data_IF_960899527991
#
_entry.id   IF_960899527991
#
_cell.length_a   1.000
_cell.length_b   1.000
_cell.length_c   1.000
_cell.angle_alpha   90.00
_cell.angle_beta   90.00
_cell.angle_gamma   90.00
#
_symmetry.space_group_name_H-M   'P 1'
#
loop_
_entity.id
_entity.type
_entity.pdbx_description
1 polymer ?
#
# COMPACT_ATOMS: atom_id res chain seq x y z
N UNK A 1 -43.97 16.96 17.14
CA UNK A 1 -42.65 17.93 17.18
C UNK A 1 -42.37 18.71 18.51
N UNK A 2 -41.36 18.27 19.04
CA UNK A 2 -40.88 19.10 20.22
C UNK A 2 -40.14 20.64 19.63
N UNK A 3 -40.71 21.56 20.16
CA UNK A 3 -40.54 23.00 19.39
C UNK A 3 -38.75 23.08 20.25
N UNK A 4 -38.31 23.75 19.18
CA UNK A 4 -36.58 23.62 19.25
C UNK A 4 -36.22 24.79 20.77
N UNK A 5 -37.39 25.57 21.08
CA UNK A 5 -37.17 26.08 21.78
C UNK A 5 -37.11 25.33 23.57
N UNK A 6 -37.62 24.21 23.86
CA UNK A 6 -37.88 23.71 24.48
C UNK A 6 -36.10 23.04 24.97
N UNK A 7 -35.72 22.81 24.14
CA UNK A 7 -34.01 21.99 23.69
C UNK A 7 -32.89 23.17 24.07
N UNK A 8 -33.28 24.41 24.13
CA UNK A 8 -32.10 25.28 24.53
C UNK A 8 -32.14 25.34 25.94
N UNK A 9 -33.21 24.99 26.88
CA UNK A 9 -33.31 24.90 28.35
C UNK A 9 -32.85 23.66 28.74
N UNK A 10 -32.88 22.84 28.21
CA UNK A 10 -32.45 21.32 28.85
C UNK A 10 -30.90 21.19 28.24
N UNK A 11 -30.52 21.62 27.55
CA UNK A 11 -28.92 21.12 27.36
C UNK A 11 -28.27 22.31 27.08
N UNK A 12 -26.66 22.29 27.42
CA UNK A 12 -25.80 23.03 27.07
C UNK A 12 -25.12 22.87 25.43
N UNK A 13 -25.23 24.30 24.72
CA UNK A 13 -24.90 24.21 23.41
C UNK A 13 -24.35 22.85 22.77
N UNK A 14 -23.16 22.86 23.75
CA UNK A 14 -22.45 21.55 22.98
C UNK A 14 -23.07 20.48 22.73
N UNK A 15 -24.20 19.64 23.92
CA UNK A 15 -25.23 18.95 23.89
C UNK A 15 -26.17 18.64 22.89
N UNK A 16 -26.20 20.10 22.43
CA UNK A 16 -27.64 20.22 21.37
C UNK A 16 -26.95 19.92 20.02
N UNK A 17 -25.71 20.03 19.79
CA UNK A 17 -25.02 20.12 18.41
C UNK A 17 -24.21 18.55 18.62
N UNK A 18 -24.03 18.09 19.63
CA UNK A 18 -23.92 16.85 19.33
C UNK A 18 -25.46 15.67 19.06
N UNK A 19 -26.11 15.94 19.39
CA UNK A 19 -28.03 15.60 19.35
C UNK A 19 -27.95 15.78 18.00
N UNK A 20 -27.86 16.66 17.30
CA UNK A 20 -27.72 17.38 16.07
C UNK A 20 -27.12 16.41 14.99
N UNK A 21 -26.16 16.22 15.84
CA UNK A 21 -24.32 15.65 14.63
C UNK A 21 -24.96 14.17 14.53
N UNK A 22 -25.37 13.51 15.98
CA UNK A 22 -26.02 12.04 15.80
C UNK A 22 -27.02 11.58 14.92
N UNK A 23 -27.70 12.83 14.90
CA UNK A 23 -29.20 13.01 14.15
C UNK A 23 -29.24 12.99 12.46
N UNK A 24 -28.02 13.93 12.09
CA UNK A 24 -27.92 14.62 10.62
C UNK A 24 -26.46 14.62 10.23
N UNK A 25 -25.99 13.78 11.00
CA UNK A 25 -24.43 13.39 10.76
C UNK A 25 -23.48 15.17 10.06
N UNK A 26 -23.76 16.02 10.49
CA UNK A 26 -22.63 17.07 10.55
C UNK A 26 -21.51 17.16 10.08
N UNK A 27 -20.97 16.38 11.70
CA UNK A 27 -19.42 16.03 11.14
C UNK A 27 -19.09 15.06 10.57
N UNK A 28 -20.10 14.31 10.05
CA UNK A 28 -19.67 13.08 9.13
C UNK A 28 -19.74 13.66 7.94
N UNK A 29 -20.57 15.09 7.40
CA UNK A 29 -20.46 15.35 6.42
C UNK A 29 -19.52 16.39 6.36
N UNK A 30 -19.01 16.76 7.55
CA UNK A 30 -17.58 17.84 7.18
C UNK A 30 -16.29 16.86 7.23
N UNK A 31 -16.46 15.55 7.96
CA UNK A 31 -15.37 14.72 7.92
C UNK A 31 -15.29 14.01 6.23
N UNK A 32 -16.11 13.90 5.78
CA UNK A 32 -16.32 13.75 4.32
C UNK A 32 -15.77 14.80 3.11
N UNK A 33 -15.51 16.13 3.87
CA UNK A 33 -15.35 17.04 2.95
C UNK A 33 -13.91 17.68 3.37
N UNK A 34 -13.63 16.95 4.50
CA UNK A 34 -11.90 17.71 5.15
C UNK A 34 -11.32 16.25 4.83
N UNK A 35 -12.17 15.22 4.26
CA UNK A 35 -11.33 12.92 4.26
C UNK A 35 -10.81 13.49 2.65
N UNK A 36 -10.69 12.10 2.61
CA UNK A 36 -10.09 11.91 1.05
C UNK A 36 -11.38 11.10 0.65
N UNK A 37 -12.31 12.37 0.54
CA UNK A 37 -13.61 11.90 -0.31
C UNK A 37 -13.22 11.52 -1.94
N UNK A 38 -14.20 10.82 -2.27
CA UNK A 38 -13.95 10.23 -3.91
C UNK A 38 -14.42 11.62 -4.60
N UNK A 39 -12.66 11.77 -5.56
CA UNK A 39 -12.44 13.25 -6.51
C UNK A 39 -12.91 12.70 -7.83
N UNK A 40 -14.18 12.92 -8.31
CA UNK A 40 -14.63 12.71 -9.99
C UNK A 40 -14.07 13.28 -10.86
N UNK A 41 -13.30 14.07 -10.58
CA UNK A 41 -12.48 15.33 -11.35
C UNK A 41 -11.08 14.67 -12.00
N UNK A 42 -10.27 14.44 -10.68
CA UNK A 42 -9.12 13.83 -10.94
C UNK A 42 -9.18 12.19 -11.25
N UNK A 43 -10.49 11.42 -10.58
CA UNK A 43 -10.72 10.16 -11.40
C UNK A 43 -10.85 10.53 -13.28
N UNK A 44 -11.94 10.87 -13.66
CA UNK A 44 -11.99 11.52 -14.73
C UNK A 44 -10.49 12.09 -15.58
N UNK A 45 -10.61 12.25 -15.13
CA UNK A 45 -8.59 13.29 -15.55
C UNK A 45 -7.30 11.75 -15.58
N UNK A 46 -7.38 10.78 -14.55
CA UNK A 46 -6.35 10.28 -14.53
C UNK A 46 -6.77 8.89 -15.66
N UNK A 47 -8.06 8.64 -15.55
CA UNK A 47 -8.41 7.42 -16.66
C UNK A 47 -8.26 7.90 -17.97
N UNK A 48 -8.76 9.02 -18.52
CA UNK A 48 -8.62 9.28 -19.96
C UNK A 48 -7.08 9.22 -19.84
N UNK A 49 -6.55 10.45 -19.33
CA UNK A 49 -5.17 10.65 -20.10
C UNK A 49 -4.03 9.19 -19.91
N UNK A 50 -4.29 8.39 -18.89
CA UNK A 50 -2.84 7.45 -18.61
C UNK A 50 -3.18 5.88 -19.06
N UNK A 51 -5.00 5.72 -19.08
CA UNK A 51 -5.33 4.67 -19.73
C UNK A 51 -5.71 4.38 -21.15
N UNK A 52 -5.19 3.07 -21.60
CA UNK A 52 -5.99 2.73 -23.08
C UNK A 52 -7.78 3.46 -22.98
N UNK A 53 -8.01 3.80 -24.47
CA UNK A 53 -9.58 4.22 -24.54
C UNK A 53 -10.19 3.49 -23.71
N UNK A 54 -10.26 2.15 -24.15
CA UNK A 54 -10.84 0.78 -23.83
C UNK A 54 -11.27 0.62 -22.04
N UNK A 55 -9.99 0.81 -21.71
CA UNK A 55 -9.65 0.45 -20.53
C UNK A 55 -10.51 1.84 -19.47
N UNK A 56 -10.01 3.08 -19.86
CA UNK A 56 -10.57 4.25 -19.27
C UNK A 56 -11.84 4.29 -18.92
N UNK A 57 -12.88 4.31 -20.25
CA UNK A 57 -14.21 4.01 -20.14
C UNK A 57 -14.88 3.19 -19.02
N UNK A 58 -14.16 2.65 -18.51
CA UNK A 58 -14.58 1.57 -17.34
C UNK A 58 -14.37 1.86 -15.70
N UNK A 59 -13.59 3.32 -15.57
CA UNK A 59 -13.46 3.91 -14.72
C UNK A 59 -12.59 2.99 -13.76
N UNK A 60 -11.73 2.02 -14.32
CA UNK A 60 -11.22 1.13 -13.25
C UNK A 60 -10.31 1.85 -12.37
N UNK A 61 -9.33 2.72 -12.18
CA UNK A 61 -8.88 3.99 -11.41
C UNK A 61 -9.74 5.07 -10.45
N UNK A 62 -9.71 4.61 -9.24
CA UNK A 62 -10.82 5.87 -8.55
C UNK A 62 -9.47 6.43 -7.62
N UNK A 63 -9.80 8.15 -7.39
CA UNK A 63 -8.92 8.80 -7.02
C UNK A 63 -9.61 9.76 -5.98
N UNK A 64 -9.37 9.94 -4.46
CA UNK A 64 -9.81 10.11 -3.26
C UNK A 64 -8.79 11.44 -3.07
N UNK A 65 -9.67 12.49 -2.52
CA UNK A 65 -8.96 13.56 -1.79
C UNK A 65 -8.71 14.38 -3.01
N UNK A 66 -7.82 15.24 -3.15
CA UNK A 66 -7.03 16.52 -3.73
C UNK A 66 -5.28 15.86 -4.03
N UNK A 67 -5.17 15.10 -4.97
CA UNK A 67 -3.42 14.31 -4.99
C UNK A 67 -2.68 15.28 -6.05
N UNK A 68 -1.58 15.69 -5.56
CA UNK A 68 -0.57 16.22 -6.51
C UNK A 68 -0.64 15.52 -8.08
N UNK A 69 -1.24 15.48 -8.84
CA UNK A 69 -1.01 14.83 -10.16
C UNK A 69 -0.01 15.86 -11.18
N UNK A 70 1.30 15.59 -11.25
CA UNK A 70 2.42 16.68 -11.67
C UNK A 70 1.89 16.13 -12.92
N UNK A 71 2.73 14.93 -13.12
CA UNK A 71 2.72 13.97 -15.01
C UNK A 71 1.78 13.01 -14.65
N UNK A 72 0.86 12.95 -15.71
CA UNK A 72 -0.09 11.47 -16.19
C UNK A 72 0.17 11.03 -17.13
N UNK A 73 1.02 11.79 -18.03
CA UNK A 73 1.32 11.48 -19.55
C UNK A 73 2.18 9.79 -19.43
N UNK A 74 2.73 9.20 -18.78
CA UNK A 74 2.80 8.04 -18.64
C UNK A 74 2.14 6.88 -18.49
N UNK A 75 2.11 6.18 -19.40
CA UNK A 75 1.20 4.93 -19.57
C UNK A 75 0.70 4.61 -18.33
N UNK A 76 -0.64 4.06 -18.58
CA UNK A 76 -1.27 2.58 -17.36
C UNK A 76 -1.93 1.46 -18.04
N UNK A 77 -2.04 0.33 -17.50
CA UNK A 77 -2.05 -0.38 -18.23
C UNK A 77 -2.90 -1.88 -17.29
N UNK A 78 -3.44 -2.12 -17.86
CA UNK A 78 -4.45 -3.11 -16.73
C UNK A 78 -4.53 -4.40 -17.20
N UNK A 79 -3.68 -5.40 -16.98
CA UNK A 79 -3.15 -7.02 -17.88
C UNK A 79 -4.43 -8.04 -16.67
N UNK A 80 -5.74 -8.37 -17.95
CA UNK A 80 -6.50 -9.01 -17.04
C UNK A 80 -8.08 -8.52 -17.56
N UNK A 81 -9.09 -8.30 -16.25
CA UNK A 81 -10.27 -8.53 -16.11
C UNK A 81 -10.22 -6.91 -15.75
N UNK A 82 -10.57 -6.05 -16.79
CA UNK A 82 -10.73 -4.42 -15.97
C UNK A 82 -12.23 -4.44 -15.35
N UNK A 83 -12.17 -3.95 -14.36
CA UNK A 83 -13.51 -3.93 -13.45
C UNK A 83 -13.75 -2.10 -12.92
N UNK A 84 -14.86 -1.72 -12.52
CA UNK A 84 -14.88 -0.14 -12.26
C UNK A 84 -13.89 0.02 -10.63
N UNK A 85 -13.23 1.41 -10.53
CA UNK A 85 -12.90 1.02 -9.06
C UNK A 85 -11.62 -0.01 -8.54
N UNK A 86 -11.23 -0.99 -9.35
CA UNK A 86 -10.00 -1.77 -8.76
C UNK A 86 -8.96 -1.18 -8.49
N UNK A 87 -8.48 -0.43 -8.74
CA UNK A 87 -7.03 0.78 -8.25
C UNK A 87 -7.93 1.74 -7.49
N UNK A 88 -7.10 2.32 -6.47
CA UNK A 88 -7.60 3.08 -5.40
C UNK A 88 -6.39 3.82 -5.03
N UNK A 89 -6.12 5.21 -5.20
CA UNK A 89 -5.10 5.89 -5.20
C UNK A 89 -5.64 7.39 -4.60
N UNK A 90 -4.83 7.62 -3.22
CA UNK A 90 -5.04 8.37 -2.13
C UNK A 90 -6.20 7.87 -0.89
N UNK A 91 -6.11 7.07 -0.82
CA UNK A 91 -7.50 6.64 0.05
C UNK A 91 -7.07 6.51 1.59
N UNK A 92 -7.28 6.55 2.32
CA UNK A 92 -6.91 6.53 3.41
C UNK A 92 -7.65 5.19 4.02
N UNK A 93 -6.62 4.52 4.93
CA UNK A 93 -7.21 3.63 5.82
C UNK A 93 -7.66 4.22 6.86
N UNK A 94 -9.47 3.86 6.78
CA UNK A 94 -10.26 4.56 8.07
C UNK A 94 -10.05 4.00 8.97
N UNK A 95 -9.51 4.34 10.02
CA UNK A 95 -9.39 4.50 11.56
C UNK A 95 -8.12 3.11 12.11
N UNK A 96 -7.19 3.08 11.59
CA UNK A 96 -5.68 2.32 12.27
C UNK A 96 -4.46 3.52 11.77
N UNK A 97 -3.93 3.37 13.33
CA UNK A 97 -2.58 4.08 12.88
C UNK A 97 -1.55 4.20 11.50
N UNK A 98 -1.11 4.70 11.47
CA UNK A 98 -1.18 6.19 11.50
C UNK A 98 -1.88 6.85 10.62
N UNK A 99 -2.98 6.90 10.68
CA UNK A 99 -4.51 7.84 9.98
C UNK A 99 -4.09 8.76 9.45
N UNK A 100 -4.11 9.45 8.27
CA UNK A 100 -3.08 10.75 7.63
C UNK A 100 -4.86 11.12 6.58
N UNK A 101 -4.30 12.91 6.37
CA UNK A 101 -5.17 13.54 5.82
C UNK A 101 -4.25 14.39 5.04
N UNK A 102 -3.17 14.04 4.90
CA UNK A 102 -2.16 14.45 3.84
C UNK A 102 -2.39 13.59 2.44
N UNK A 103 -2.52 14.35 0.83
CA UNK A 103 -2.51 13.96 0.45
C UNK A 103 -1.21 13.48 -0.54
N UNK A 104 -1.71 12.62 -1.60
CA UNK A 104 -0.27 11.70 -2.23
C UNK A 104 0.08 12.62 -3.73
N UNK A 105 1.22 12.83 -3.75
CA UNK A 105 1.58 12.97 -5.00
C UNK A 105 2.05 12.02 -6.43
N UNK A 106 1.60 12.37 -7.34
CA UNK A 106 1.68 11.30 -8.30
C UNK A 106 2.59 11.59 -9.66
N UNK A 107 3.55 11.60 -10.14
CA UNK A 107 4.67 11.65 -11.37
C UNK A 107 4.83 10.69 -12.05
N UNK A 108 4.45 10.26 -12.94
CA UNK A 108 4.19 9.13 -14.42
C UNK A 108 4.37 9.59 -15.24
N UNK A 109 5.44 9.39 -15.90
CA UNK A 109 6.55 10.16 -17.00
C UNK A 109 6.78 8.29 -17.89
N UNK A 110 6.98 6.63 -17.00
CA UNK A 110 7.13 5.74 -17.73
C UNK A 110 5.91 5.00 -18.08
N UNK A 111 5.55 3.78 -17.20
CA UNK A 111 4.58 2.58 -17.61
C UNK A 111 4.09 1.97 -15.98
N UNK A 112 3.00 1.99 -16.11
CA UNK A 112 2.72 1.18 -14.52
C UNK A 112 1.84 0.21 -14.97
N UNK A 113 2.32 -0.46 -14.72
CA UNK A 113 1.23 -1.99 -14.84
C UNK A 113 0.34 -2.71 -13.81
N UNK A 114 -0.54 -2.83 -14.02
CA UNK A 114 -1.54 -3.42 -12.72
C UNK A 114 -2.53 -4.99 -13.14
N UNK A 115 -2.14 -6.14 -12.33
CA UNK A 115 -2.48 -7.24 -12.53
C UNK A 115 -3.40 -7.10 -12.12
N UNK A 116 -4.32 -6.48 -11.44
CA UNK A 116 -5.46 -7.03 -10.57
C UNK A 116 -5.94 -5.48 -9.81
N UNK A 117 -6.45 -6.02 -8.67
CA UNK A 117 -6.92 -4.76 -7.85
C UNK A 117 -5.77 -4.00 -7.25
N UNK A 118 -5.52 -3.00 -6.66
CA UNK A 118 -4.74 -2.49 -5.67
C UNK A 118 -5.17 -1.43 -5.45
N UNK A 119 -4.75 -1.00 -4.38
CA UNK A 119 -4.75 0.65 -3.54
C UNK A 119 -3.49 0.68 -2.86
N UNK A 120 -3.17 2.20 -3.21
CA UNK A 120 -2.23 2.99 -3.01
C UNK A 120 -2.88 3.71 -1.80
N UNK A 121 -2.06 4.07 -0.46
CA UNK A 121 -2.66 4.86 0.48
C UNK A 121 -2.57 6.31 0.24
N UNK A 122 -2.60 7.21 1.14
CA UNK A 122 -2.47 8.89 1.37
C UNK A 122 -0.76 9.06 1.68
N UNK A 123 -0.53 10.36 1.58
CA UNK A 123 0.92 10.83 1.85
C UNK A 123 1.88 9.83 1.30
N UNK A 124 1.56 9.55 0.19
CA UNK A 124 2.24 9.41 -0.69
C UNK A 124 3.21 9.70 -1.82
N UNK A 125 3.81 9.22 -2.21
CA UNK A 125 4.84 10.22 -3.29
C UNK A 125 5.03 8.87 -4.11
N UNK A 126 4.72 8.70 -5.31
CA UNK A 126 5.31 8.14 -6.56
C UNK A 126 5.54 8.47 -7.68
N UNK A 127 6.78 7.91 -7.85
CA UNK A 127 7.89 8.82 -8.75
C UNK A 127 7.83 7.77 -10.06
N UNK A 128 7.58 7.66 -11.50
CA UNK A 128 7.83 6.72 -12.17
C UNK A 128 8.09 7.62 -13.25
N UNK A 129 9.71 7.65 -13.92
CA UNK A 129 10.59 8.14 -14.60
C UNK A 129 10.25 7.46 -16.15
N UNK A 130 10.73 8.24 -16.81
CA UNK A 130 10.35 7.98 -18.64
C UNK A 130 11.54 6.71 -18.80
N UNK A 131 10.80 5.69 -19.65
CA UNK A 131 10.91 4.15 -19.58
C UNK A 131 11.19 3.45 -18.75
N UNK A 132 11.08 3.99 -17.47
CA UNK A 132 10.78 3.05 -16.39
C UNK A 132 9.48 2.35 -16.07
N UNK A 133 9.62 1.10 -15.49
CA UNK A 133 8.48 0.25 -15.73
C UNK A 133 8.10 -0.24 -14.01
N UNK A 134 6.80 0.23 -13.64
CA UNK A 134 6.21 -0.06 -12.08
C UNK A 134 5.19 -0.99 -12.55
N UNK A 135 5.94 -2.30 -11.82
CA UNK A 135 4.72 -3.39 -12.20
C UNK A 135 4.13 -3.98 -10.68
N UNK A 136 2.82 -3.53 -10.78
CA UNK A 136 1.62 -4.21 -9.76
C UNK A 136 0.98 -5.78 -9.39
N UNK A 137 1.45 -6.63 -8.50
CA UNK A 137 0.39 -7.51 -8.64
C UNK A 137 -0.96 -7.72 -8.20
N UNK A 138 -1.42 -8.39 -8.80
CA UNK A 138 -3.18 -8.86 -7.99
C UNK A 138 -2.97 -8.12 -6.78
N UNK A 139 -3.89 -7.78 -6.03
CA UNK A 139 -4.48 -7.53 -4.92
C UNK A 139 -3.42 -6.87 -4.07
N UNK A 140 -2.33 -5.63 -4.27
CA UNK A 140 -1.67 -5.42 -3.81
C UNK A 140 -2.24 -4.36 -2.76
N UNK A 141 -1.44 -3.85 -1.84
CA UNK A 141 -1.85 -2.73 -0.69
C UNK A 141 -0.25 -2.21 -0.91
N UNK A 142 -0.72 -0.92 -1.11
CA UNK A 142 0.22 0.39 -1.10
C UNK A 142 -0.22 1.12 0.53
N UNK A 143 0.49 1.52 1.87
CA UNK A 143 0.18 1.95 2.42
C UNK A 143 0.41 3.43 2.49
N UNK A 144 0.10 4.02 3.73
CA UNK A 144 0.05 5.90 3.93
C UNK A 144 1.49 5.54 3.97
N UNK A 145 2.39 7.46 3.41
CA UNK A 145 3.42 7.44 3.49
C UNK A 145 4.62 7.02 3.33
N UNK A 146 4.12 6.54 1.45
CA UNK A 146 5.63 6.05 1.17
C UNK A 146 5.96 6.42 -0.18
N UNK A 147 7.27 6.91 0.01
CA UNK A 147 7.88 7.46 -0.72
C UNK A 147 8.59 6.15 -1.95
N UNK A 148 8.46 5.87 -3.02
CA UNK A 148 8.42 5.04 -4.07
C UNK A 148 8.96 6.00 -5.14
N UNK A 149 10.67 5.44 -5.63
CA UNK A 149 10.72 6.25 -7.30
C UNK A 149 11.51 5.26 -7.88
N UNK A 150 10.87 5.09 -9.27
CA UNK A 150 11.24 3.82 -9.90
C UNK A 150 11.48 4.24 -10.99
N UNK A 151 12.84 4.20 -11.34
CA UNK A 151 13.31 4.65 -12.68
C UNK A 151 13.78 4.06 -13.55
N UNK A 152 13.86 2.57 -13.26
CA UNK A 152 14.21 1.15 -14.51
C UNK A 152 13.10 0.77 -14.10
N UNK A 153 13.10 -0.09 -12.84
CA UNK A 153 12.25 -1.35 -13.19
C UNK A 153 12.43 -1.51 -11.08
N UNK A 154 10.62 -1.80 -10.94
CA UNK A 154 10.48 -2.18 -9.64
C UNK A 154 9.33 -3.48 -9.83
N UNK A 155 8.86 -4.22 -9.22
CA UNK A 155 8.16 -5.33 -9.09
C UNK A 155 7.60 -5.36 -8.02
N UNK A 156 6.32 -5.61 -7.47
CA UNK A 156 5.80 -5.76 -6.44
C UNK A 156 4.56 -7.05 -6.57
N UNK A 157 4.85 -8.13 -6.08
CA UNK A 157 3.69 -9.45 -6.22
C UNK A 157 2.81 -9.12 -6.15
N UNK A 158 1.80 -10.09 -5.92
CA UNK A 158 0.65 -10.35 -5.54
C UNK A 158 0.04 -10.67 -4.29
N UNK A 159 -1.07 -9.99 -3.88
CA UNK A 159 -0.82 -10.04 -2.30
C UNK A 159 -0.41 -9.33 -1.25
N UNK A 160 0.90 -8.98 -2.09
CA UNK A 160 1.98 -8.02 -1.40
C UNK A 160 0.99 -6.87 -0.39
N UNK A 161 1.76 -6.95 0.64
CA UNK A 161 1.70 -5.63 1.88
C UNK A 161 2.70 -4.84 2.35
N UNK A 162 2.80 -3.61 1.72
CA UNK A 162 4.02 -2.52 2.49
C UNK A 162 3.00 -1.66 3.40
N UNK A 163 3.70 -1.52 4.59
CA UNK A 163 2.53 -0.57 5.54
C UNK A 163 3.36 0.52 5.51
N UNK A 164 3.10 1.56 6.04
CA UNK A 164 3.49 2.83 6.29
C UNK A 164 4.68 3.27 6.67
N UNK A 165 5.10 4.52 5.83
CA UNK A 165 6.35 5.13 5.99
C UNK A 165 7.46 3.86 5.36
N UNK A 166 7.27 3.64 4.41
CA UNK A 166 8.06 2.80 4.02
C UNK A 166 9.62 3.95 2.66
N UNK A 167 10.08 3.13 2.45
CA UNK A 167 11.12 4.02 1.41
C UNK A 167 11.37 3.19 0.30
N UNK A 168 11.10 3.19 -0.49
CA UNK A 168 11.41 2.51 -2.23
C UNK A 168 12.18 3.01 -3.28
N UNK A 169 13.57 2.83 -3.19
CA UNK A 169 14.39 3.71 -3.87
C UNK A 169 15.34 3.03 -4.61
N UNK A 170 15.33 2.51 -5.97
CA UNK A 170 16.14 2.24 -7.38
C UNK A 170 17.18 2.64 -8.10
N UNK A 171 16.96 3.90 -7.62
CA UNK A 171 18.10 4.56 -8.02
C UNK A 171 19.10 5.42 -6.65
N UNK A 172 20.28 5.49 -6.90
CA UNK A 172 21.09 5.93 -5.58
C UNK A 172 21.39 7.64 -6.36
N UNK A 173 20.71 7.99 -7.45
CA UNK A 173 20.60 9.10 -8.30
C UNK A 173 21.97 9.87 -9.18
N UNK A 174 23.14 9.40 -8.57
CA UNK A 174 24.63 9.84 -8.41
C UNK A 174 25.33 8.45 -9.42
N UNK A 175 26.46 9.12 -9.70
CA UNK A 175 27.49 7.64 -10.60
C UNK A 175 28.72 7.09 -9.34
N UNK A 176 28.87 6.38 -9.38
CA UNK A 176 29.64 5.79 -8.14
C UNK A 176 31.05 5.37 -9.39
N UNK A 177 32.38 5.87 -9.43
CA UNK A 177 33.56 5.40 -9.85
C UNK A 177 34.47 4.47 -9.02
N UNK A 178 34.34 3.19 -9.75
CA UNK A 178 35.67 2.31 -9.06
C UNK A 178 37.07 2.33 -9.53
N UNK A 179 38.01 2.77 -8.81
CA UNK A 179 38.93 3.06 -9.03
C UNK A 179 39.74 2.34 -9.19
N UNK A 180 39.61 1.24 -8.85
CA UNK A 180 40.53 -0.31 -9.14
C UNK A 180 40.27 -1.00 -9.90
N UNK A 181 38.85 -1.00 -10.36
CA UNK A 181 38.63 -1.63 -12.04
C UNK A 181 38.42 -0.56 -12.76
N UNK A 182 38.55 0.62 -12.45
CA UNK A 182 38.28 1.50 -13.79
C UNK A 182 37.14 1.38 -14.06
N UNK A 183 35.79 1.42 -13.44
CA UNK A 183 34.88 1.03 -14.13
C UNK A 183 33.53 2.05 -13.25
N UNK A 184 32.45 2.50 -14.20
CA UNK A 184 31.06 3.05 -13.64
C UNK A 184 30.08 2.46 -13.94
N UNK A 185 29.26 1.60 -12.77
CA UNK A 185 28.14 0.96 -12.82
C UNK A 185 26.90 1.64 -12.95
N UNK A 186 25.63 0.99 -13.41
CA UNK A 186 24.53 2.11 -13.41
C UNK A 186 23.87 2.73 -12.13
N UNK A 187 23.60 3.39 -11.94
CA UNK A 187 22.43 4.45 -10.77
C UNK A 187 22.21 3.48 -10.22
N UNK A 188 20.63 2.48 -11.46
CA UNK A 188 20.14 1.94 -10.89
C UNK A 188 20.39 0.55 -10.96
N UNK A 189 19.38 0.08 -9.88
CA UNK A 189 18.90 -1.33 -10.13
C UNK A 189 18.01 -2.38 -9.91
N UNK A 190 17.22 -3.08 -10.48
CA UNK A 190 15.68 -3.58 -10.13
C UNK A 190 15.58 -3.84 -8.42
N UNK A 191 14.00 -3.35 -8.12
CA UNK A 191 13.49 -3.77 -7.09
C UNK A 191 12.87 -5.30 -6.84
N UNK A 192 12.64 -6.15 -6.79
CA UNK A 192 11.55 -7.28 -6.72
C UNK A 192 11.31 -7.62 -5.41
N UNK A 193 10.06 -7.68 -5.06
CA UNK A 193 9.26 -7.70 -4.10
C UNK A 193 8.63 -9.26 -4.66
N UNK A 194 8.69 -10.05 -3.82
CA UNK A 194 7.75 -11.48 -4.03
C UNK A 194 5.84 -11.61 -3.69
N UNK A 195 5.68 -12.40 -4.28
CA UNK A 195 3.94 -12.30 -3.81
C UNK A 195 3.72 -12.74 -1.99
N UNK A 196 2.76 -12.09 -1.52
CA UNK A 196 2.30 -12.36 -0.16
C UNK A 196 2.88 -12.12 0.63
N UNK A 197 4.03 -10.72 0.29
CA UNK A 197 5.18 -10.57 1.17
C UNK A 197 4.29 -9.63 2.22
N UNK A 198 5.23 -9.07 3.35
CA UNK A 198 4.74 -8.54 4.36
C UNK A 198 6.17 -7.30 4.54
N UNK A 199 5.83 -5.99 4.27
CA UNK A 199 6.98 -4.93 4.16
C UNK A 199 6.45 -4.17 5.37
N UNK A 200 6.82 -4.39 6.69
CA UNK A 200 6.73 -3.91 7.52
C UNK A 200 7.05 -1.79 8.11
N UNK A 201 6.25 -1.23 8.70
CA UNK A 201 6.74 -0.03 9.20
C UNK A 201 8.50 0.86 8.72
N UNK A 202 7.97 1.67 7.93
CA UNK A 202 9.45 2.15 8.10
C UNK A 202 10.52 1.55 7.28
N UNK A 203 10.30 0.51 6.30
CA UNK A 203 11.76 -0.43 6.19
C UNK A 203 11.89 0.37 4.64
N UNK A 204 13.29 0.38 4.48
CA UNK A 204 13.50 1.12 3.02
C UNK A 204 14.55 -0.03 2.30
N UNK A 205 13.78 -0.09 1.46
CA UNK A 205 13.99 -1.17 0.26
C UNK A 205 15.11 0.13 -0.94
N UNK A 206 16.24 -0.39 -1.05
CA UNK A 206 17.37 0.42 -1.37
C UNK A 206 17.74 -0.58 -3.48
N UNK A 207 18.53 0.15 -4.35
CA UNK A 207 18.75 -0.47 -5.18
C UNK A 207 19.13 -2.07 -5.26
N UNK A 208 18.41 -2.56 -5.92
CA UNK A 208 19.10 -4.23 -6.33
C UNK A 208 18.03 -4.71 -5.03
N UNK A 209 17.31 -4.27 -4.61
CA UNK A 209 17.04 -5.26 -3.31
C UNK A 209 15.93 -6.76 -3.89
N UNK A 210 16.27 -7.35 -3.44
CA UNK A 210 15.49 -8.76 -3.94
C UNK A 210 14.56 -9.45 -2.68
N UNK A 211 13.40 -9.43 -2.59
CA UNK A 211 12.49 -10.12 -0.85
C UNK A 211 11.87 -10.98 -2.12
N UNK A 212 12.16 -12.72 -1.13
CA UNK A 212 11.55 -13.87 -1.81
C UNK A 212 9.58 -13.62 -1.57
N UNK A 213 9.07 -14.95 -1.76
CA UNK A 213 8.08 -14.74 -1.85
C UNK A 213 7.39 -15.11 -0.26
N UNK A 214 6.51 -14.67 0.24
CA UNK A 214 5.96 -14.57 1.54
C UNK A 214 6.62 -13.91 2.72
N UNK A 215 7.90 -13.58 2.26
CA UNK A 215 8.82 -13.44 3.65
C UNK A 215 8.57 -11.98 4.01
N UNK A 216 8.46 -11.73 5.39
CA UNK A 216 7.91 -10.75 6.20
C UNK A 216 9.53 -10.27 6.59
N UNK A 217 8.99 -8.72 6.34
CA UNK A 217 10.31 -7.74 6.29
C UNK A 217 9.91 -6.94 7.83
N UNK A 218 10.89 -7.08 8.39
CA UNK A 218 10.77 -6.59 9.69
C UNK A 218 10.72 -4.74 9.86
N UNK A 219 9.93 -4.13 10.41
CA UNK A 219 9.87 -2.75 11.02
C UNK A 219 11.20 -1.91 10.80
N UNK A 220 11.99 -0.96 10.43
CA UNK A 220 12.64 0.15 10.45
C UNK A 220 13.89 -0.86 9.85
N UNK A 221 13.99 -1.93 8.79
CA UNK A 221 14.82 -2.89 8.14
C UNK A 221 15.52 -2.03 6.60
N UNK A 222 17.07 -1.94 6.58
CA UNK A 222 17.25 -1.76 5.32
C UNK A 222 17.66 -2.78 4.54
N UNK A 223 16.77 -3.05 3.26
CA UNK A 223 17.23 -3.95 2.24
C UNK A 223 18.35 -3.62 1.63
N UNK A 224 18.83 -3.97 1.14
CA UNK A 224 19.83 -3.43 0.38
C UNK A 224 20.25 -4.27 -0.86
N UNK A 225 20.42 -4.44 -2.17
CA UNK A 225 20.70 -4.96 -2.91
C UNK A 225 22.03 -6.27 -3.19
N UNK A 226 22.02 -6.49 -1.96
CA UNK A 226 22.87 -8.14 -1.26
C UNK A 226 22.84 -9.17 -1.49
N UNK A 227 23.14 -9.91 -1.62
CA UNK A 227 22.79 -11.71 -1.41
C UNK A 227 22.42 -11.81 -0.34
N UNK A 228 22.31 -11.50 0.60
CA UNK A 228 21.78 -11.30 2.37
C UNK A 228 19.96 -11.65 2.62
N UNK A 229 19.20 -11.12 1.52
CA UNK A 229 17.98 -11.17 1.50
C UNK A 229 17.37 -11.98 -0.08
N UNK A 230 18.08 -11.58 -0.80
CA UNK A 230 17.71 -12.75 -1.82
C UNK A 230 17.61 -14.35 -2.39
N UNK A 231 18.22 -14.90 -1.43
CA UNK A 231 18.18 -16.10 -1.35
C UNK A 231 17.25 -16.91 -0.11
N UNK A 232 17.04 -16.37 0.21
CA UNK A 232 15.61 -16.13 1.67
C UNK A 232 15.22 -17.13 1.46
N UNK A 233 14.44 -18.43 1.86
CA UNK A 233 13.74 -19.41 1.58
C UNK A 233 11.98 -18.29 2.08
N UNK A 234 10.66 -19.70 0.89
CA UNK A 234 9.89 -18.24 1.54
C UNK A 234 9.18 -18.60 2.76
N UNK A 235 8.51 -17.54 3.41
CA UNK A 235 7.90 -17.68 5.17
C UNK A 235 9.14 -16.91 5.91
N UNK A 236 10.56 -16.80 5.44
CA UNK A 236 11.51 -16.42 5.83
C UNK A 236 11.07 -14.70 6.86
N UNK A 237 11.45 -14.20 7.73
CA UNK A 237 11.63 -13.13 8.27
C UNK A 237 12.92 -12.67 8.55
N UNK A 238 12.38 -11.53 7.68
CA UNK A 238 14.10 -10.72 7.10
C UNK A 238 14.16 -9.30 8.33
N UNK A 239 15.23 -8.81 8.78
CA UNK A 239 15.19 -7.88 9.32
C UNK A 239 16.64 -7.05 9.43
N UNK A 240 16.79 -5.48 10.19
CA UNK A 240 18.24 -5.03 10.48
C UNK A 240 18.70 -4.29 9.44
N UNK A 241 19.34 -3.46 9.97
CA UNK A 241 20.36 -2.79 9.03
C UNK A 241 22.05 -3.10 9.25
N UNK A 242 22.46 -3.61 7.96
CA UNK A 242 22.17 -3.83 6.63
C UNK A 242 20.96 -5.70 7.27
N UNK A 243 19.99 -5.38 6.25
CA UNK A 243 18.98 -6.29 6.91
C UNK A 243 19.26 -7.76 6.79
N UNK A 244 19.25 -8.97 6.86
CA UNK A 244 19.64 -10.20 7.38
C UNK A 244 18.29 -11.25 7.58
N UNK A 245 18.52 -12.46 7.19
CA UNK A 245 17.96 -13.46 7.75
C UNK A 245 17.66 -13.84 8.98
N UNK A 246 16.41 -13.48 9.39
CA UNK A 246 16.20 -13.43 11.35
C UNK A 246 15.74 -15.15 11.59
N UNK A 247 14.94 -15.36 10.63
CA UNK A 247 14.43 -16.59 11.02
C UNK A 247 14.00 -17.38 9.35
N UNK A 248 13.96 -18.57 9.33
CA UNK A 248 13.26 -19.39 7.99
C UNK A 248 12.58 -20.69 8.37
N UNK A 249 12.26 -20.41 9.21
CA UNK A 249 10.90 -21.62 9.92
C UNK A 249 9.44 -21.17 9.56
N UNK A 250 9.52 -21.11 8.44
CA UNK A 250 8.04 -21.01 7.61
C UNK A 250 6.79 -20.16 8.35
N UNK A 251 7.03 -19.07 8.51
CA UNK A 251 6.53 -18.20 9.35
C UNK A 251 5.70 -17.04 7.81
N UNK A 252 4.90 -17.47 8.19
CA UNK A 252 3.26 -17.31 6.97
C UNK A 252 2.65 -15.79 7.73
N UNK A 253 2.37 -15.10 7.40
CA UNK A 253 1.17 -13.95 7.57
C UNK A 253 0.13 -14.25 7.41
N UNK A 254 -0.52 -13.97 8.26
CA UNK A 254 -2.00 -14.74 8.40
C UNK A 254 -2.96 -13.70 7.73
N UNK A 255 -3.74 -13.89 6.56
CA UNK A 255 -4.43 -12.66 5.94
C UNK A 255 -5.97 -13.30 6.09
N UNK A 256 -6.08 -14.50 5.60
CA UNK A 256 -7.38 -14.63 5.45
C UNK A 256 -8.78 -14.54 6.59
N UNK A 257 -9.37 -13.31 6.72
CA UNK A 257 -10.56 -12.68 7.65
C UNK A 257 -11.01 -13.68 8.21
N UNK A 258 -11.45 -14.73 7.85
CA UNK A 258 -12.03 -15.60 8.71
C UNK A 258 -11.10 -15.94 9.72
N UNK A 259 -9.59 -16.55 9.63
CA UNK A 259 -8.89 -17.33 10.16
C UNK A 259 -8.05 -16.37 10.94
N UNK A 260 -8.40 -14.87 10.77
CA UNK A 260 -7.98 -13.36 11.42
C UNK A 260 -8.75 -13.53 12.76
N UNK A 261 -10.58 -13.61 12.02
CA UNK A 261 -11.65 -13.25 12.96
C UNK A 261 -11.41 -14.24 14.32
N UNK A 262 -11.73 -15.58 13.82
CA UNK A 262 -11.61 -17.21 14.76
C UNK A 262 -10.52 -16.77 15.78
N UNK A 263 -8.97 -16.26 15.39
CA UNK A 263 -8.41 -16.27 15.97
C UNK A 263 -8.62 -15.37 17.06
N UNK A 264 -8.91 -14.24 16.71
CA UNK A 264 -8.88 -13.00 17.59
C UNK A 264 -10.14 -13.32 18.47
N UNK A 265 -11.12 -14.38 18.40
CA UNK A 265 -11.93 -14.85 19.22
C UNK A 265 -11.88 -15.49 20.08
N UNK A 266 -10.68 -16.25 19.89
CA UNK A 266 -9.99 -17.35 20.61
C UNK A 266 -8.89 -16.93 21.36
N UNK A 267 -8.19 -16.05 21.08
CA UNK A 267 -7.46 -15.27 21.78
C UNK A 267 -7.66 -14.25 22.84
N UNK A 268 -9.32 -13.86 23.28
CA UNK A 268 -9.66 -12.73 23.41
C UNK A 268 -10.10 -13.79 24.90
N UNK A 269 -10.15 -15.07 25.07
CA UNK A 269 -10.56 -16.11 26.19
C UNK A 269 -9.25 -16.57 26.46
N UNK A 270 -7.97 -16.79 25.85
CA UNK A 270 -6.93 -17.94 26.01
C UNK A 270 -5.99 -17.03 25.54
N UNK A 271 -5.08 -16.15 26.71
CA UNK A 271 -4.51 -14.87 26.42
C UNK A 271 -3.03 -15.48 26.56
N UNK A 272 -2.73 -16.21 27.17
CA UNK A 272 -1.33 -16.68 27.06
C UNK A 272 -1.20 -18.28 26.60
N UNK A 273 -2.15 -18.86 25.88
CA UNK A 273 -1.66 -20.26 25.31
C UNK A 273 -1.21 -20.02 24.03
N UNK A 274 -1.25 -20.85 23.63
CA UNK A 274 -0.66 -21.25 22.10
C UNK A 274 -1.78 -21.53 21.13
N UNK A 275 -2.36 -21.04 20.52
CA UNK A 275 -3.12 -21.91 19.29
C UNK A 275 -2.23 -22.80 18.44
N UNK A 276 -2.69 -23.96 18.15
CA UNK A 276 -2.24 -24.86 17.60
C UNK A 276 -3.45 -25.18 16.41
N UNK A 277 -2.86 -25.08 14.88
CA UNK A 277 -3.30 -25.04 13.88
C UNK A 277 -3.51 -26.47 13.29
N UNK A 278 -5.37 -26.73 13.11
CA UNK A 278 -5.43 -27.89 12.68
C UNK A 278 -3.94 -28.67 11.40
N UNK A 279 -4.06 -29.82 11.25
CA UNK A 279 -2.82 -30.58 10.86
C UNK A 279 -3.23 -30.51 8.87
N UNK A 280 -4.52 -30.31 8.67
CA UNK A 280 -4.69 -30.82 7.18
C UNK A 280 -4.90 -28.96 6.70
N UNK A 281 -4.55 -28.11 7.44
CA UNK A 281 -4.65 -26.73 7.10
C UNK A 281 -3.43 -26.21 6.07
N UNK A 282 -3.91 -25.28 4.90
CA UNK A 282 -2.33 -25.44 4.00
C UNK A 282 -1.95 -23.67 3.79
N UNK A 283 -0.91 -23.69 3.59
CA UNK A 283 -0.56 -21.95 3.38
C UNK A 283 -1.22 -20.95 2.86
N UNK A 284 -1.92 -21.60 1.61
CA UNK A 284 -2.72 -20.67 0.78
C UNK A 284 -4.17 -20.60 1.72
N UNK A 285 -4.69 -21.48 2.12
CA UNK A 285 -5.75 -21.38 3.63
C UNK A 285 -5.68 -19.93 4.15
N UNK A 286 -4.65 -19.96 4.84
CA UNK A 286 -4.33 -19.40 5.58
C UNK A 286 -3.36 -17.46 4.81
N UNK A 287 -2.76 -17.55 4.12
CA UNK A 287 -2.38 -16.39 3.13
C UNK A 287 -3.37 -15.67 2.32
N UNK A 288 -4.18 -16.61 1.74
CA UNK A 288 -5.01 -15.73 0.51
C UNK A 288 -6.06 -15.25 0.93
N UNK A 289 -6.44 -14.30 0.82
CA UNK A 289 -7.57 -13.36 0.54
C UNK A 289 -8.80 -13.57 -0.21
N UNK A 290 -9.65 -14.62 -0.35
CA UNK A 290 -10.97 -14.89 -0.97
C UNK A 290 -11.61 -13.25 -1.06
N UNK A 291 -11.69 -12.97 -2.17
CA UNK A 291 -12.32 -11.57 -2.06
C UNK A 291 -14.03 -12.16 -2.88
#
# INVERSE_FOLDING_TARGET
>A
MRSFQELHQKYSIGKLIKKLDDRYGFQALIRSLTGHWFNPFATLYINFFSFPFRQAIKFPMFVYGTPGLYHVVGDMRIIGKVKTGMIEFNKANSLNAPHQLANSELSNLGTIIFHGKARIGCASRLLVQKNALLELGANVIIGDNINLGCHQYISIGEQTRITHRCQIQESNHHFIANMSTRTVKPCTRPISIGRGCWICNSTTLTAGATIPDFCIVASNSLVNGGKNTANAPAGSIIGGIPAKVLSSNENYRIFNPKWEGRLFQWFAQNKNDQYILPQDISVEELVHVRL
#
